data_IF_778985751102
#
_entry.id   IF_778985751102
#
_cell.length_a   1.000
_cell.length_b   1.000
_cell.length_c   1.000
_cell.angle_alpha   90.00
_cell.angle_beta   90.00
_cell.angle_gamma   90.00
#
_symmetry.space_group_name_H-M   'P 1'
#
loop_
_entity.id
_entity.type
_entity.pdbx_description
1 polymer ?
#
# COMPACT_ATOMS: atom_id res chain seq x y z
N UNK A 1 1.41 -40.51 63.14
CA UNK A 1 2.33 -40.81 61.65
C UNK A 1 1.53 -40.38 60.50
N UNK A 2 2.36 -38.86 60.52
CA UNK A 2 1.61 -37.71 60.37
C UNK A 2 2.25 -38.03 58.35
N UNK A 3 1.04 -37.38 57.90
CA UNK A 3 0.91 -37.20 56.17
C UNK A 3 1.91 -35.93 55.72
N UNK A 4 2.51 -34.81 56.30
CA UNK A 4 3.18 -33.75 56.54
C UNK A 4 4.47 -33.93 56.16
N UNK A 5 5.31 -35.19 56.47
CA UNK A 5 6.56 -35.26 56.13
C UNK A 5 6.56 -35.99 54.49
N UNK A 6 5.96 -36.18 54.12
CA UNK A 6 5.89 -36.48 52.34
C UNK A 6 6.08 -35.47 51.29
N UNK A 7 6.43 -34.06 52.00
CA UNK A 7 6.26 -32.56 51.59
C UNK A 7 7.42 -32.13 51.51
N UNK A 8 8.82 -32.96 51.18
CA UNK A 8 10.07 -32.36 51.64
C UNK A 8 11.18 -33.11 50.81
N UNK A 9 11.29 -32.93 49.48
CA UNK A 9 12.13 -33.23 48.54
C UNK A 9 11.99 -32.45 47.48
N UNK A 10 13.19 -31.61 46.99
CA UNK A 10 12.83 -29.94 46.58
C UNK A 10 12.40 -29.85 45.10
N UNK A 11 11.38 -29.28 44.68
CA UNK A 11 10.93 -28.87 43.75
C UNK A 11 11.87 -27.88 42.51
N UNK A 12 11.51 -28.18 41.32
CA UNK A 12 12.32 -27.71 39.99
C UNK A 12 13.79 -28.69 39.46
N UNK A 13 12.77 -29.37 38.75
CA UNK A 13 14.22 -29.66 37.63
C UNK A 13 12.69 -30.74 36.25
N UNK A 14 12.20 -29.89 35.40
CA UNK A 14 11.73 -30.63 34.71
C UNK A 14 10.38 -30.19 34.00
N UNK A 15 10.16 -28.35 34.02
CA UNK A 15 9.23 -28.07 33.37
C UNK A 15 10.00 -27.24 32.00
N UNK A 16 10.33 -27.53 30.73
CA UNK A 16 11.01 -27.29 29.35
C UNK A 16 11.17 -28.24 28.80
N UNK A 17 10.58 -28.99 28.11
CA UNK A 17 10.58 -29.65 26.71
C UNK A 17 9.62 -29.31 25.42
N UNK A 18 8.47 -28.53 26.13
CA UNK A 18 7.43 -27.92 24.83
C UNK A 18 7.74 -26.53 24.38
N UNK A 19 9.16 -26.33 24.49
CA UNK A 19 9.53 -24.65 24.12
C UNK A 19 10.50 -24.92 23.26
N UNK A 20 11.28 -25.36 22.42
CA UNK A 20 12.36 -25.43 21.20
C UNK A 20 11.68 -25.66 20.18
N UNK A 21 10.65 -25.22 19.93
CA UNK A 21 9.79 -24.91 18.82
C UNK A 21 11.53 -24.23 17.99
N UNK A 22 11.80 -24.37 16.61
CA UNK A 22 12.45 -23.71 15.71
C UNK A 22 11.95 -22.20 15.29
N UNK A 23 12.73 -21.15 15.83
CA UNK A 23 12.81 -19.91 15.24
C UNK A 23 12.68 -20.07 14.19
N UNK A 24 12.02 -20.20 13.03
CA UNK A 24 12.24 -19.81 11.57
C UNK A 24 12.38 -18.42 11.27
N UNK A 25 13.74 -17.91 11.55
CA UNK A 25 14.01 -16.40 10.58
C UNK A 25 13.11 -16.33 9.69
N UNK A 26 12.12 -15.73 9.43
CA UNK A 26 11.44 -15.10 8.35
C UNK A 26 12.42 -14.21 7.63
N UNK A 27 12.91 -14.93 6.21
CA UNK A 27 13.04 -14.72 5.47
C UNK A 27 12.07 -13.59 4.24
N UNK A 28 12.14 -11.94 4.56
CA UNK A 28 11.06 -11.17 4.02
C UNK A 28 12.32 -10.82 2.92
N UNK A 29 12.51 -11.37 1.90
CA UNK A 29 13.37 -11.06 1.02
C UNK A 29 12.74 -10.91 -0.32
N UNK A 30 11.15 -10.72 -0.57
CA UNK A 30 10.65 -10.49 -1.38
C UNK A 30 10.78 -9.08 -2.50
N UNK A 31 11.83 -9.26 -3.95
CA UNK A 31 11.70 -8.55 -4.63
C UNK A 31 10.41 -7.60 -4.17
N UNK A 32 10.69 -5.93 -4.76
CA UNK A 32 9.56 -4.79 -4.76
C UNK A 32 8.76 -5.29 -5.73
N UNK A 33 7.78 -5.34 -6.00
CA UNK A 33 6.30 -5.70 -6.71
C UNK A 33 7.17 -3.82 -7.56
N UNK A 34 7.43 -4.05 -9.02
CA UNK A 34 6.91 -2.86 -10.37
C UNK A 34 5.64 -2.72 -10.80
N UNK A 35 5.05 -3.61 -10.89
CA UNK A 35 3.84 -3.64 -11.35
C UNK A 35 2.94 -2.74 -11.17
N UNK A 36 2.57 -1.98 -11.80
CA UNK A 36 0.75 -1.58 -11.26
C UNK A 36 -0.31 -2.94 -11.30
N UNK A 37 -1.06 -1.96 -10.11
CA UNK A 37 -2.47 -2.61 -10.58
C UNK A 37 -3.25 -2.30 -11.13
N UNK A 38 -4.24 -3.57 -11.42
CA UNK A 38 -4.93 -3.45 -12.49
C UNK A 38 -5.78 -1.88 -12.85
N UNK A 39 -5.67 -1.49 -14.13
CA UNK A 39 -6.40 -0.19 -14.59
C UNK A 39 -7.37 0.14 -14.76
N UNK A 40 -8.41 -0.24 -13.69
CA UNK A 40 -9.86 -0.21 -13.92
C UNK A 40 -10.14 -0.49 -12.50
N UNK A 41 -11.43 0.91 -12.29
CA UNK A 41 -12.46 1.20 -11.03
C UNK A 41 -13.84 0.93 -11.49
N UNK A 42 -13.87 0.41 -10.76
CA UNK A 42 -15.90 -0.38 -10.37
C UNK A 42 -16.75 0.65 -9.16
N UNK A 43 -17.61 1.36 -9.78
CA UNK A 43 -18.81 2.04 -8.83
C UNK A 43 -20.15 1.51 -8.93
N UNK A 44 -20.58 1.83 -8.12
CA UNK A 44 -22.37 1.55 -8.29
C UNK A 44 -22.92 3.15 -8.46
N UNK A 45 -23.46 3.21 -9.33
CA UNK A 45 -24.62 4.22 -9.59
C UNK A 45 -25.95 4.38 -9.98
N UNK A 46 -26.81 4.35 -8.63
CA UNK A 46 -28.33 3.48 -8.86
C UNK A 46 -27.95 2.01 -9.01
N UNK A 47 -28.99 1.55 -9.99
CA UNK A 47 -29.05 0.13 -10.29
C UNK A 47 -27.66 -0.38 -11.34
N UNK A 48 -26.67 0.52 -11.63
CA UNK A 48 -26.01 0.44 -12.55
C UNK A 48 -24.84 0.08 -12.15
N UNK A 49 -23.54 -0.72 -12.84
CA UNK A 49 -22.71 -0.64 -12.42
C UNK A 49 -21.37 -0.35 -13.24
N UNK A 50 -20.96 0.41 -12.72
CA UNK A 50 -19.94 1.58 -13.75
C UNK A 50 -18.66 1.32 -13.49
N UNK A 51 -17.76 0.83 -14.65
CA UNK A 51 -16.16 0.43 -15.14
C UNK A 51 -15.45 1.26 -15.81
N UNK A 52 -14.96 2.01 -15.44
CA UNK A 52 -13.73 3.21 -15.47
C UNK A 52 -13.01 2.24 -16.17
N UNK A 53 -12.31 2.05 -17.02
CA UNK A 53 -10.84 1.93 -17.72
C UNK A 53 -9.56 2.66 -18.15
N UNK A 54 -8.28 2.28 -17.42
CA UNK A 54 -7.45 3.12 -17.74
C UNK A 54 -6.72 2.84 -18.64
N UNK A 55 -6.90 3.61 -19.61
CA UNK A 55 -6.18 3.11 -20.90
C UNK A 55 -4.46 3.91 -21.23
N UNK A 56 -4.10 4.44 -20.47
CA UNK A 56 -2.45 5.06 -19.70
C UNK A 56 -2.45 6.39 -19.34
N UNK A 57 -1.46 7.19 -19.16
CA UNK A 57 -1.23 8.48 -18.93
C UNK A 57 -0.27 9.38 -20.11
N UNK A 58 -0.53 10.21 -20.51
CA UNK A 58 0.36 10.87 -21.71
C UNK A 58 0.26 12.07 -20.92
N UNK A 59 2.27 12.25 -21.12
CA UNK A 59 2.53 13.49 -20.66
C UNK A 59 2.11 15.18 -21.59
N UNK A 60 1.58 16.16 -21.31
CA UNK A 60 1.05 17.09 -21.87
C UNK A 60 1.65 18.11 -21.01
N UNK A 61 1.80 19.19 -21.86
CA UNK A 61 2.61 20.25 -21.57
C UNK A 61 1.59 21.69 -21.53
N UNK A 62 0.93 21.39 -20.38
CA UNK A 62 -0.31 22.22 -20.24
C UNK A 62 0.23 23.62 -19.96
N UNK A 63 1.08 23.86 -19.81
CA UNK A 63 1.42 25.62 -19.60
C UNK A 63 1.75 26.05 -21.27
N UNK A 64 1.44 25.34 -22.29
CA UNK A 64 1.25 25.74 -23.65
C UNK A 64 0.17 25.12 -24.08
N UNK A 65 -0.86 24.91 -23.65
CA UNK A 65 -2.29 24.30 -24.18
C UNK A 65 -3.65 25.33 -24.29
N UNK A 66 -3.25 26.26 -23.62
CA UNK A 66 -4.87 27.31 -22.71
C UNK A 66 -5.01 28.69 -23.50
N UNK A 67 -5.86 28.97 -24.14
CA UNK A 67 -6.12 30.30 -24.69
C UNK A 67 -6.33 31.04 -24.00
N UNK A 68 -6.19 32.24 -23.50
CA UNK A 68 -7.14 33.42 -22.83
C UNK A 68 -5.94 33.36 -21.59
N UNK A 69 -4.89 33.14 -21.08
CA UNK A 69 -4.16 33.21 -19.73
C UNK A 69 -2.60 32.88 -20.46
N UNK A 70 -2.04 32.95 -19.01
CA UNK A 70 -0.53 33.42 -19.75
C UNK A 70 0.30 31.89 -19.33
N UNK A 71 1.30 31.52 -19.37
CA UNK A 71 1.88 30.24 -19.09
C UNK A 71 2.10 30.66 -17.68
N UNK A 72 2.51 31.29 -17.31
CA UNK A 72 3.07 31.74 -16.09
C UNK A 72 1.98 31.74 -14.73
N UNK A 73 0.67 31.91 -15.02
CA UNK A 73 -0.74 31.97 -14.13
C UNK A 73 -0.94 30.39 -14.19
N UNK A 74 -1.02 29.85 -15.54
CA UNK A 74 -0.77 28.52 -15.62
C UNK A 74 -0.15 27.52 -14.63
N UNK A 75 1.27 27.95 -14.81
CA UNK A 75 2.42 27.54 -14.15
C UNK A 75 2.11 27.48 -12.59
N UNK A 76 1.65 28.80 -12.42
CA UNK A 76 1.08 28.67 -11.15
C UNK A 76 0.05 27.85 -10.33
N UNK A 77 -0.87 27.95 -10.80
CA UNK A 77 -2.32 26.78 -10.77
C UNK A 77 -1.88 26.06 -10.79
N UNK A 78 -1.06 25.09 -11.77
CA UNK A 78 -0.45 24.01 -11.48
C UNK A 78 0.22 23.69 -10.06
N UNK A 79 1.23 24.35 -9.94
CA UNK A 79 1.85 24.43 -8.72
C UNK A 79 1.20 24.36 -7.42
N UNK A 80 -0.31 25.22 -7.43
CA UNK A 80 -1.19 25.54 -6.19
C UNK A 80 -1.73 23.91 -5.97
N UNK A 81 -1.93 22.63 -7.44
CA UNK A 81 -2.42 21.40 -7.02
C UNK A 81 -1.50 20.41 -6.91
N UNK A 82 0.14 21.12 -7.00
CA UNK A 82 1.24 20.01 -6.95
C UNK A 82 1.92 19.49 -8.03
N UNK A 83 1.47 20.21 -8.91
CA UNK A 83 1.79 19.55 -10.58
C UNK A 83 2.65 20.78 -11.09
N UNK A 84 3.25 20.27 -11.75
CA UNK A 84 4.97 20.93 -13.04
C UNK A 84 4.48 20.08 -14.58
N UNK A 85 4.65 21.20 -15.40
CA UNK A 85 4.17 21.08 -16.61
C UNK A 85 5.43 20.17 -16.88
N UNK A 86 5.62 18.94 -17.80
CA UNK A 86 4.54 18.77 -18.26
C UNK A 86 4.20 17.24 -16.88
N UNK A 87 2.84 17.30 -17.73
CA UNK A 87 1.58 16.73 -16.64
C UNK A 87 1.14 15.23 -17.50
N UNK A 88 1.82 14.08 -16.39
CA UNK A 88 1.14 13.09 -16.91
C UNK A 88 -0.42 12.52 -16.53
N UNK A 89 -1.51 12.94 -17.77
CA UNK A 89 -2.78 12.87 -17.57
C UNK A 89 -3.55 11.32 -18.16
N UNK A 90 -4.35 10.91 -17.35
CA UNK A 90 -5.17 9.72 -17.54
C UNK A 90 -5.50 10.11 -18.93
N UNK A 91 -6.00 8.86 -19.41
CA UNK A 91 -6.82 8.46 -20.36
C UNK A 91 -7.73 7.51 -19.74
N UNK A 92 -9.06 7.51 -19.99
CA UNK A 92 -10.25 6.94 -19.69
C UNK A 92 -11.40 6.35 -20.58
N UNK A 93 -11.80 4.79 -20.24
CA UNK A 93 -13.09 4.80 -21.11
C UNK A 93 -13.94 4.06 -20.75
#
# INVERSE_FOLDING_TARGET
MNRRQLLQAPAAVLAVAAGLGRVQDAMAAAPLATTRPPGFYRMTLGDLQVTALLDGTVPLPLNTMYNGTTPAQVDQALAAAFLRSPVDLSINA
#
